data_IF_131039279361
#
_entry.id   IF_131039279361
#
_cell.length_a   1.000
_cell.length_b   1.000
_cell.length_c   1.000
_cell.angle_alpha   90.00
_cell.angle_beta   90.00
_cell.angle_gamma   90.00
#
_symmetry.space_group_name_H-M   'P 1'
#
loop_
_entity.id
_entity.type
_entity.pdbx_description
1 polymer ?
#
# COMPACT_ATOMS: atom_id res chain seq x y z
N UNK A 1 -16.87 -36.61 1.85
CA UNK A 1 -16.90 -36.70 3.36
C UNK A 1 -18.56 -36.65 4.07
N UNK A 2 -18.58 -37.64 5.11
CA UNK A 2 -19.90 -38.20 5.31
C UNK A 2 -21.10 -36.95 6.30
N UNK A 3 -21.74 -36.78 6.13
CA UNK A 3 -23.20 -36.07 6.91
C UNK A 3 -23.04 -36.62 7.83
N UNK A 4 -23.51 -35.59 9.07
CA UNK A 4 -23.88 -35.98 10.87
C UNK A 4 -24.38 -35.40 10.81
N UNK A 5 -25.84 -35.73 11.22
CA UNK A 5 -27.68 -35.74 11.43
C UNK A 5 -27.78 -34.53 12.23
N UNK A 6 -28.81 -33.81 11.23
CA UNK A 6 -30.27 -33.27 12.26
C UNK A 6 -31.13 -33.85 13.57
N UNK A 7 -31.06 -33.05 14.77
CA UNK A 7 -31.99 -33.86 15.77
C UNK A 7 -32.45 -32.71 15.78
N UNK A 8 -34.14 -33.05 15.54
CA UNK A 8 -35.81 -32.04 15.65
C UNK A 8 -35.47 -32.35 17.49
N UNK A 9 -35.97 -31.08 18.11
CA UNK A 9 -37.11 -30.91 19.03
C UNK A 9 -38.39 -29.89 19.18
N UNK A 10 -39.16 -30.38 19.46
CA UNK A 10 -40.59 -29.75 19.50
C UNK A 10 -40.74 -29.31 20.44
N UNK A 11 -42.31 -28.27 20.45
CA UNK A 11 -42.34 -26.93 20.91
C UNK A 11 -42.87 -27.07 22.48
N UNK A 12 -42.52 -25.70 22.84
CA UNK A 12 -43.56 -25.00 23.90
C UNK A 12 -44.09 -23.54 23.80
N UNK A 13 -45.32 -23.04 23.39
CA UNK A 13 -45.59 -21.92 23.80
C UNK A 13 -45.83 -21.35 25.26
N UNK A 14 -45.81 -20.61 25.96
CA UNK A 14 -46.35 -19.91 26.34
C UNK A 14 -46.29 -18.42 26.62
N UNK A 15 -47.43 -17.55 26.90
CA UNK A 15 -47.20 -15.48 26.83
C UNK A 15 -46.26 -15.04 28.00
N UNK A 16 -45.53 -13.83 27.91
CA UNK A 16 -45.45 -13.02 29.08
C UNK A 16 -45.11 -11.81 28.68
N UNK A 17 -45.98 -10.60 29.25
CA UNK A 17 -46.72 -9.20 29.16
C UNK A 17 -45.33 -8.30 28.21
N UNK A 18 -45.52 -7.72 27.78
CA UNK A 18 -44.92 -6.21 27.35
C UNK A 18 -45.27 -5.28 28.83
N UNK A 19 -44.15 -4.86 29.29
CA UNK A 19 -44.30 -3.72 30.20
C UNK A 19 -43.52 -2.61 29.23
N UNK A 20 -44.69 -1.50 28.77
CA UNK A 20 -43.91 0.29 28.62
C UNK A 20 -43.49 0.71 29.42
N UNK A 21 -41.98 1.36 30.16
CA UNK A 21 -41.71 2.40 30.75
C UNK A 21 -41.34 3.36 30.29
N UNK A 22 -41.88 4.51 30.13
CA UNK A 22 -42.21 5.61 29.72
C UNK A 22 -40.80 6.42 30.67
N UNK A 23 -39.68 6.94 29.95
CA UNK A 23 -39.13 7.87 30.48
C UNK A 23 -39.46 9.40 30.30
N UNK A 24 -39.56 10.19 31.21
CA UNK A 24 -40.13 11.44 31.54
C UNK A 24 -38.51 12.15 31.15
N UNK A 25 -38.65 13.45 30.68
CA UNK A 25 -38.30 14.17 29.73
C UNK A 25 -37.58 15.07 30.78
N UNK A 26 -36.59 15.35 31.61
CA UNK A 26 -35.90 15.87 32.55
C UNK A 26 -35.13 17.20 32.02
N UNK A 27 -35.27 18.47 32.17
CA UNK A 27 -34.44 19.37 31.62
C UNK A 27 -32.74 19.64 32.32
N UNK A 28 -31.76 19.61 31.10
CA UNK A 28 -30.40 19.47 31.79
C UNK A 28 -30.14 21.16 31.96
N UNK A 29 -30.30 21.72 32.89
CA UNK A 29 -29.30 23.16 33.56
C UNK A 29 -27.65 22.56 33.13
N UNK A 30 -27.20 23.53 32.99
CA UNK A 30 -25.87 23.92 33.49
C UNK A 30 -25.43 23.83 34.29
N UNK A 31 -24.07 23.22 34.75
CA UNK A 31 -23.20 22.54 36.11
C UNK A 31 -21.97 23.13 35.81
N UNK A 32 -21.78 24.23 35.40
CA UNK A 32 -19.88 23.83 35.43
C UNK A 32 -19.57 24.07 37.05
N UNK A 33 -18.78 23.30 37.02
CA UNK A 33 -17.78 23.19 38.48
C UNK A 33 -16.64 22.66 37.95
N UNK A 34 -15.76 23.01 39.13
CA UNK A 34 -14.18 23.05 38.91
C UNK A 34 -13.87 21.66 39.02
N UNK A 35 -13.01 21.73 37.98
CA UNK A 35 -12.27 20.25 37.68
C UNK A 35 -10.93 20.07 39.06
N UNK A 36 -11.42 19.67 40.23
CA UNK A 36 -9.76 19.21 40.90
C UNK A 36 -8.73 18.88 40.36
N UNK A 37 -7.67 18.89 40.59
CA UNK A 37 -6.50 17.65 41.04
C UNK A 37 -6.10 17.05 39.13
N UNK A 38 -5.58 17.74 38.51
CA UNK A 38 -4.32 17.15 37.63
C UNK A 38 -3.47 16.40 38.88
N UNK A 39 -3.44 15.04 38.67
CA UNK A 39 -2.88 14.19 39.59
C UNK A 39 -1.50 14.25 38.73
N UNK A 40 -0.36 14.48 39.01
CA UNK A 40 0.92 14.15 38.75
C UNK A 40 1.15 12.93 37.70
N UNK A 41 1.33 13.04 36.42
CA UNK A 41 1.26 11.37 35.56
C UNK A 41 2.72 10.82 36.21
N UNK A 42 2.09 9.77 36.91
CA UNK A 42 2.76 8.30 37.42
C UNK A 42 4.15 8.51 36.60
N UNK A 43 5.11 8.17 36.94
CA UNK A 43 6.27 7.48 35.75
C UNK A 43 5.53 6.00 35.42
N UNK A 44 4.80 5.74 34.88
CA UNK A 44 4.41 4.65 34.55
C UNK A 44 5.46 3.86 34.08
N UNK A 45 6.20 2.36 34.29
CA UNK A 45 7.10 2.13 33.95
C UNK A 45 6.71 1.45 32.24
N UNK A 46 7.37 1.96 31.44
CA UNK A 46 7.58 1.99 30.41
C UNK A 46 7.37 0.11 30.26
N UNK A 47 6.38 0.14 29.25
CA UNK A 47 6.51 -1.51 28.98
C UNK A 47 7.26 -1.73 27.69
N UNK A 48 8.35 -2.73 28.22
CA UNK A 48 9.40 -2.55 27.02
C UNK A 48 9.04 -3.64 25.34
N UNK A 49 8.33 -4.28 26.53
CA UNK A 49 7.67 -5.15 25.26
C UNK A 49 6.22 -4.40 24.34
N UNK A 50 6.05 -3.76 24.34
CA UNK A 50 5.18 -2.63 23.83
C UNK A 50 6.26 -1.47 23.13
N UNK A 51 7.09 -1.12 23.86
CA UNK A 51 7.66 -0.27 23.50
C UNK A 51 9.29 -0.55 23.28
N UNK A 52 9.94 -1.39 22.84
CA UNK A 52 11.23 -1.75 22.57
C UNK A 52 12.25 -1.07 22.73
N UNK A 53 11.94 -0.01 21.80
CA UNK A 53 13.48 1.38 21.41
C UNK A 53 13.02 2.41 22.16
N UNK A 54 11.87 2.64 23.46
CA UNK A 54 11.21 3.63 24.09
C UNK A 54 9.89 4.17 23.91
N UNK A 55 9.08 4.81 24.74
CA UNK A 55 7.99 5.61 24.45
C UNK A 55 8.47 6.64 23.19
N UNK A 56 6.92 6.51 22.05
CA UNK A 56 7.31 7.86 21.36
C UNK A 56 7.07 9.23 22.46
N UNK A 57 7.16 10.41 21.85
CA UNK A 57 7.10 11.50 22.22
C UNK A 57 6.73 12.98 21.71
N UNK A 58 6.17 14.09 22.47
CA UNK A 58 5.40 15.27 21.55
C UNK A 58 3.96 14.73 21.33
N UNK A 59 3.29 15.93 20.53
CA UNK A 59 1.75 15.82 20.13
C UNK A 59 1.44 15.16 19.03
N UNK A 60 0.31 14.21 19.06
CA UNK A 60 0.15 13.66 17.95
C UNK A 60 -0.47 14.97 16.72
N UNK A 61 -0.03 13.85 15.59
CA UNK A 61 -0.66 15.12 13.90
C UNK A 61 -2.20 14.93 13.95
N UNK A 62 -2.52 15.77 13.83
CA UNK A 62 -4.12 16.15 13.85
C UNK A 62 -4.36 16.94 12.61
N UNK A 63 -5.09 15.86 11.33
CA UNK A 63 -5.53 16.45 10.18
C UNK A 63 -6.74 17.17 10.61
N UNK A 64 -6.45 18.69 10.07
CA UNK A 64 -6.78 20.15 9.80
C UNK A 64 -8.57 19.20 8.90
N UNK A 65 -9.30 20.19 9.37
CA UNK A 65 -10.78 19.99 8.58
C UNK A 65 -9.95 20.38 7.05
N UNK A 66 -11.31 19.82 6.00
CA UNK A 66 -11.22 19.92 4.61
C UNK A 66 -11.83 21.29 4.44
N UNK A 67 -10.78 22.16 3.74
CA UNK A 67 -11.14 23.95 3.77
C UNK A 67 -12.46 24.05 2.87
N UNK A 68 -13.19 25.00 3.85
CA UNK A 68 -14.75 25.72 3.40
C UNK A 68 -15.82 24.43 3.75
N UNK A 69 -15.25 23.30 4.95
CA UNK A 69 -16.30 22.57 4.68
C UNK A 69 -16.75 22.96 6.90
N UNK A 70 -18.28 23.25 7.01
CA UNK A 70 -18.44 23.16 8.03
C UNK A 70 -18.33 21.81 9.17
N UNK A 71 -17.10 21.12 9.49
CA UNK A 71 -17.05 19.90 9.66
C UNK A 71 -17.03 19.97 11.40
N UNK A 72 -17.79 19.48 12.42
CA UNK A 72 -17.75 18.97 13.65
C UNK A 72 -17.15 17.96 13.88
N UNK A 73 -16.42 17.15 12.95
CA UNK A 73 -15.83 16.00 13.43
C UNK A 73 -14.88 15.97 12.35
N UNK A 74 -13.86 15.36 12.26
CA UNK A 74 -12.58 15.08 11.47
C UNK A 74 -13.22 14.55 10.38
N UNK A 75 -13.44 15.09 9.41
CA UNK A 75 -14.25 14.69 7.88
C UNK A 75 -12.70 14.76 6.67
N UNK A 76 -12.03 13.72 7.16
CA UNK A 76 -11.33 12.68 6.24
C UNK A 76 -11.65 11.19 5.93
N UNK A 77 -12.50 10.95 6.45
CA UNK A 77 -13.29 9.20 6.08
C UNK A 77 -14.70 9.32 5.19
N UNK A 78 -15.40 8.89 4.16
CA UNK A 78 -16.36 8.59 3.58
C UNK A 78 -17.09 7.10 3.91
N UNK A 79 -17.82 6.89 2.80
CA UNK A 79 -18.39 5.69 2.96
C UNK A 79 -17.52 4.88 2.71
N UNK A 80 -16.88 5.19 1.81
CA UNK A 80 -15.97 4.10 0.62
C UNK A 80 -14.86 4.87 0.27
N UNK A 81 -14.33 5.87 1.42
CA UNK A 81 -12.59 6.67 1.19
C UNK A 81 -12.37 6.73 2.39
N UNK A 82 -11.01 6.53 2.62
CA UNK A 82 -10.26 7.01 4.04
C UNK A 82 -9.43 7.38 3.42
N UNK A 83 -9.07 8.58 4.04
CA UNK A 83 -7.61 9.92 3.94
C UNK A 83 -6.55 9.25 4.47
N UNK A 84 -5.27 8.83 4.14
CA UNK A 84 -3.94 8.78 4.97
C UNK A 84 -3.53 10.04 4.75
N UNK A 85 -3.90 11.23 5.67
CA UNK A 85 -3.31 12.35 6.05
C UNK A 85 -1.68 12.43 5.89
N UNK A 86 -1.20 13.43 5.57
CA UNK A 86 0.22 14.05 6.31
C UNK A 86 0.42 15.36 5.23
N UNK A 87 0.96 16.74 5.92
CA UNK A 87 1.33 17.38 5.27
C UNK A 87 3.04 17.39 4.77
N UNK A 88 3.40 16.64 4.82
CA UNK A 88 4.87 16.63 4.27
C UNK A 88 5.47 14.85 4.06
N UNK A 89 6.31 14.22 3.44
CA UNK A 89 6.52 13.29 2.97
C UNK A 89 6.66 12.15 4.54
N UNK A 90 7.17 12.83 5.22
CA UNK A 90 7.37 12.05 7.06
C UNK A 90 6.06 12.05 7.97
N UNK A 91 5.26 12.91 7.25
CA UNK A 91 3.93 12.27 7.30
C UNK A 91 2.97 11.66 7.23
N UNK A 92 3.12 11.36 6.53
CA UNK A 92 2.60 10.75 4.89
C UNK A 92 2.84 8.99 5.35
N UNK A 93 4.36 9.05 5.23
CA UNK A 93 4.76 7.72 5.58
C UNK A 93 4.05 7.22 6.77
N UNK A 94 4.14 7.94 8.38
CA UNK A 94 3.25 7.96 9.60
C UNK A 94 1.89 7.39 9.36
N UNK A 95 1.06 8.81 8.47
CA UNK A 95 -0.32 7.88 8.73
C UNK A 95 -0.52 5.97 7.58
N UNK A 96 0.58 5.95 7.19
CA UNK A 96 0.23 4.56 6.47
C UNK A 96 0.41 3.80 7.24
N UNK A 97 1.94 3.66 8.15
CA UNK A 97 1.84 2.92 9.05
C UNK A 97 1.44 2.71 9.85
N UNK A 98 0.94 3.79 10.47
CA UNK A 98 -0.13 3.35 11.76
C UNK A 98 -1.42 2.67 11.38
N UNK A 99 -2.00 2.93 10.09
CA UNK A 99 -3.14 2.44 9.25
C UNK A 99 -2.82 1.00 8.86
N UNK A 100 -1.58 0.35 8.44
CA UNK A 100 -0.99 -1.03 7.73
C UNK A 100 -0.73 -1.94 10.03
N UNK A 101 -0.44 -1.07 10.20
CA UNK A 101 0.35 -1.57 11.71
C UNK A 101 -0.45 -0.97 13.09
N UNK A 102 -1.30 -0.91 13.68
CA UNK A 102 -1.82 -0.94 14.84
C UNK A 102 -0.17 -0.76 16.31
N UNK A 103 0.42 -1.05 16.28
CA UNK A 103 1.19 -1.80 17.24
C UNK A 103 0.64 -1.52 18.64
N UNK A 104 -0.54 -2.05 19.01
CA UNK A 104 -0.78 -1.69 19.96
C UNK A 104 -1.12 -3.09 21.19
N UNK A 105 -0.47 -4.18 20.61
CA UNK A 105 -0.34 -5.43 21.06
C UNK A 105 1.25 -5.84 21.63
N UNK A 106 1.82 -6.34 22.32
CA UNK A 106 3.09 -6.59 22.90
C UNK A 106 3.76 -7.65 22.03
N UNK A 107 4.62 -7.43 21.80
CA UNK A 107 5.57 -8.56 21.14
C UNK A 107 5.07 -9.81 20.87
N UNK A 108 5.52 -10.43 19.52
CA UNK A 108 5.19 -11.66 19.68
C UNK A 108 6.17 -12.19 20.71
N UNK A 109 5.66 -13.67 20.67
CA UNK A 109 6.71 -14.35 21.59
C UNK A 109 8.22 -14.66 20.66
N UNK A 110 9.32 -15.06 20.83
CA UNK A 110 10.92 -16.00 20.20
C UNK A 110 10.16 -16.89 20.05
N UNK A 111 10.33 -17.44 18.48
CA UNK A 111 9.44 -18.61 18.03
C UNK A 111 7.61 -19.02 17.86
N UNK A 112 7.01 -18.00 17.77
CA UNK A 112 5.78 -18.26 17.77
C UNK A 112 5.58 -18.05 16.79
N UNK A 113 4.98 -19.15 15.69
CA UNK A 113 4.65 -19.10 14.77
C UNK A 113 3.28 -18.75 14.29
N UNK A 114 2.39 -18.43 15.21
CA UNK A 114 1.25 -17.18 15.15
C UNK A 114 1.41 -15.82 15.22
N UNK A 115 2.14 -15.81 13.86
CA UNK A 115 2.55 -14.52 13.29
C UNK A 115 1.06 -13.28 12.99
N UNK A 116 0.93 -12.84 13.95
CA UNK A 116 -0.22 -11.90 13.80
C UNK A 116 0.25 -10.45 14.04
N UNK A 117 0.73 -9.73 12.86
CA UNK A 117 1.66 -8.95 13.01
C UNK A 117 0.34 -7.63 12.94
N UNK A 118 0.37 -7.23 14.16
CA UNK A 118 -0.27 -5.89 14.38
C UNK A 118 1.28 -4.60 14.40
N UNK A 119 2.46 -5.16 13.66
CA UNK A 119 3.92 -4.94 13.68
C UNK A 119 4.55 -5.26 12.80
N UNK A 120 5.52 -4.54 12.40
CA UNK A 120 6.15 -5.00 11.18
C UNK A 120 7.43 -5.92 11.76
N UNK A 121 7.81 -6.21 10.60
CA UNK A 121 9.07 -7.12 11.05
C UNK A 121 10.51 -6.07 11.04
N UNK A 122 10.87 -5.36 10.30
CA UNK A 122 11.30 -3.99 10.11
C UNK A 122 11.02 -2.85 9.79
N UNK A 123 11.74 -2.07 9.40
CA UNK A 123 11.55 -0.75 8.67
C UNK A 123 12.72 -0.38 7.61
N UNK A 124 12.36 0.30 6.24
CA UNK A 124 13.20 0.84 5.00
C UNK A 124 13.37 1.99 5.02
N UNK A 125 13.94 2.72 5.28
CA UNK A 125 14.81 4.26 5.41
C UNK A 125 15.11 4.44 4.30
N UNK A 126 14.59 5.73 3.54
CA UNK A 126 14.95 6.84 2.61
C UNK A 126 15.24 7.65 2.92
N UNK A 127 15.67 8.73 2.00
CA UNK A 127 14.95 10.64 1.42
C UNK A 127 14.24 10.73 0.69
N UNK A 128 13.74 11.83 1.49
CA UNK A 128 12.58 12.17 -0.38
C UNK A 128 12.80 12.80 -1.25
N UNK A 129 13.94 12.86 -1.39
CA UNK A 129 14.41 13.80 -2.44
C UNK A 129 15.06 12.78 -3.80
N UNK A 130 14.99 11.56 -3.38
CA UNK A 130 15.54 10.71 -4.48
C UNK A 130 14.49 9.55 -4.93
N UNK A 131 13.95 10.20 -5.73
CA UNK A 131 12.48 8.99 -6.09
C UNK A 131 13.13 7.87 -6.83
N UNK A 132 14.35 7.45 -7.41
CA UNK A 132 14.77 6.65 -7.81
C UNK A 132 15.27 5.12 -6.91
N UNK A 133 15.96 6.05 -5.99
CA UNK A 133 16.71 5.16 -4.88
C UNK A 133 15.13 4.59 -3.77
N UNK A 134 13.73 5.65 -3.90
CA UNK A 134 13.00 5.59 -3.03
C UNK A 134 11.76 4.05 -3.54
N UNK A 135 11.73 3.98 -4.71
CA UNK A 135 11.22 3.33 -5.74
C UNK A 135 12.03 1.53 -5.72
N UNK A 136 13.25 1.73 -5.93
CA UNK A 136 14.25 0.76 -5.95
C UNK A 136 13.92 0.09 -4.43
N UNK A 137 13.62 1.05 -3.49
CA UNK A 137 13.55 -0.19 -2.50
C UNK A 137 12.61 -0.68 -1.46
N UNK A 138 11.06 -0.61 -2.88
CA UNK A 138 9.68 -0.84 -2.27
C UNK A 138 9.68 -2.47 -2.17
N UNK A 139 10.40 -3.24 -3.38
CA UNK A 139 10.52 -5.21 -2.93
C UNK A 139 11.24 -5.31 -1.51
N UNK A 140 11.88 -4.60 -0.53
CA UNK A 140 12.30 -5.05 0.69
C UNK A 140 10.58 -4.90 1.79
N UNK A 141 9.89 -4.38 0.99
CA UNK A 141 8.24 -4.21 1.92
C UNK A 141 7.71 -5.72 1.82
N UNK A 142 7.99 -6.40 1.01
CA UNK A 142 7.38 -7.38 1.12
C UNK A 142 8.02 -8.86 1.97
N UNK A 143 6.83 -9.77 2.80
CA UNK A 143 7.71 -10.88 2.91
C UNK A 143 9.16 -11.57 2.27
N UNK A 144 9.84 -11.86 2.99
CA UNK A 144 9.27 -11.94 4.91
C UNK A 144 9.99 -10.67 5.22
N UNK A 145 10.36 -9.69 5.04
CA UNK A 145 10.66 -8.03 5.30
C UNK A 145 9.89 -7.78 5.86
N UNK A 146 8.88 -7.34 5.69
CA UNK A 146 7.46 -6.84 5.95
C UNK A 146 7.98 -5.72 6.54
N UNK A 147 8.71 -4.64 5.87
CA UNK A 147 9.77 -3.62 6.19
C UNK A 147 9.01 -2.44 5.20
N UNK A 148 7.77 -1.67 6.21
CA UNK A 148 7.71 -0.45 5.09
C UNK A 148 8.32 0.63 5.34
N UNK A 149 8.11 1.05 4.49
CA UNK A 149 9.31 2.73 3.86
C UNK A 149 8.65 3.86 4.85
N UNK A 150 10.02 4.20 5.81
CA UNK A 150 9.90 5.71 6.74
C UNK A 150 10.80 6.50 5.97
N UNK A 151 10.33 7.88 5.99
CA UNK A 151 11.33 9.08 5.49
C UNK A 151 12.58 9.37 6.65
N UNK A 152 13.51 9.46 6.15
CA UNK A 152 14.85 9.98 6.74
C UNK A 152 15.43 11.75 6.03
N UNK A 153 16.05 12.33 6.75
CA UNK A 153 16.95 13.06 6.07
C UNK A 153 18.56 12.67 5.45
N UNK A 154 19.29 14.14 4.67
CA UNK A 154 20.12 13.97 4.57
C UNK A 154 21.02 13.83 5.94
N UNK A 155 21.00 14.60 7.39
CA UNK A 155 21.03 15.46 8.48
C UNK A 155 20.19 14.60 9.61
N UNK A 156 19.92 13.29 9.45
CA UNK A 156 19.25 12.69 10.88
C UNK A 156 17.87 12.33 10.60
N UNK A 157 17.19 11.54 11.52
CA UNK A 157 16.02 10.88 11.39
C UNK A 157 15.17 12.17 11.95
N UNK A 158 14.15 12.84 11.34
CA UNK A 158 13.12 13.75 11.77
C UNK A 158 12.39 13.16 13.24
N UNK A 159 12.50 13.80 14.13
CA UNK A 159 11.13 13.57 15.40
C UNK A 159 10.04 12.82 14.95
N UNK A 160 9.13 12.94 13.86
CA UNK A 160 8.36 12.24 13.43
C UNK A 160 8.75 10.64 13.19
N UNK A 161 9.35 10.55 12.76
CA UNK A 161 10.21 8.93 11.95
C UNK A 161 10.61 8.50 13.35
N UNK A 162 11.54 9.38 14.21
CA UNK A 162 11.92 8.55 15.30
C UNK A 162 10.96 8.29 16.36
N UNK A 163 9.56 9.01 15.85
CA UNK A 163 8.38 8.34 16.65
C UNK A 163 7.97 7.10 16.42
N UNK A 164 8.04 7.58 15.09
CA UNK A 164 7.02 6.34 14.34
C UNK A 164 8.07 4.89 14.33
N UNK A 165 9.42 4.82 14.13
CA UNK A 165 10.25 3.30 14.73
C UNK A 165 10.12 3.10 15.82
N UNK A 166 10.02 3.67 16.94
CA UNK A 166 9.35 3.81 18.15
C UNK A 166 7.85 3.22 18.48
N UNK A 167 6.87 3.79 17.86
CA UNK A 167 5.84 3.39 17.99
C UNK A 167 5.63 1.67 17.31
N UNK A 168 5.88 1.56 16.01
CA UNK A 168 6.04 0.47 15.69
C UNK A 168 6.42 -0.79 16.00
N UNK A 169 7.87 -0.29 16.74
CA UNK A 169 8.83 -1.42 17.42
C UNK A 169 8.88 -2.59 16.97
N UNK A 170 9.52 -2.59 15.87
CA UNK A 170 9.31 -4.04 14.93
C UNK A 170 10.03 -5.16 15.84
N UNK A 171 9.46 -6.25 15.26
CA UNK A 171 10.33 -7.19 15.53
C UNK A 171 11.79 -8.09 15.36
N UNK A 172 12.19 -7.36 14.68
CA UNK A 172 13.61 -7.89 13.64
C UNK A 172 12.77 -8.82 12.74
N UNK A 173 13.74 -8.90 11.56
CA UNK A 173 13.78 -9.87 10.59
C UNK A 173 14.99 -11.08 10.76
N UNK A 174 14.12 -11.77 11.33
CA UNK A 174 14.65 -13.04 11.34
C UNK A 174 15.59 -13.64 10.66
N UNK A 175 15.10 -13.61 9.52
CA UNK A 175 16.06 -14.52 8.07
C UNK A 175 17.06 -13.35 8.01
N UNK A 176 17.28 -12.12 8.47
CA UNK A 176 18.52 -10.90 8.46
C UNK A 176 18.65 -11.05 10.22
N UNK A 177 18.99 -11.59 10.74
CA UNK A 177 19.84 -11.62 11.75
C UNK A 177 19.37 -10.36 12.96
N UNK A 178 18.03 -10.61 12.74
CA UNK A 178 17.26 -9.80 13.82
C UNK A 178 17.65 -8.11 13.36
N UNK A 179 17.47 -7.84 12.28
CA UNK A 179 17.92 -6.57 11.63
C UNK A 179 16.48 -5.65 11.72
N UNK A 180 16.16 -4.13 12.46
CA UNK A 180 15.55 -3.44 12.48
C UNK A 180 14.71 -2.91 11.39
N UNK A 181 16.24 -2.50 11.05
CA UNK A 181 15.91 -1.40 9.84
C UNK A 181 17.12 -1.52 8.83
N UNK A 182 16.33 -1.45 7.58
CA UNK A 182 17.20 -0.87 6.03
C UNK A 182 17.81 0.04 5.48
N UNK A 183 18.82 0.43 5.53
CA UNK A 183 19.22 2.32 5.68
C UNK A 183 19.96 2.42 3.85
N UNK A 184 18.82 2.60 3.05
CA UNK A 184 19.14 2.31 2.15
C UNK A 184 19.46 3.94 0.86
N UNK A 185 20.47 4.03 0.51
CA UNK A 185 21.32 5.03 -0.44
C UNK A 185 21.85 5.98 0.75
N UNK A 186 20.92 7.20 0.61
CA UNK A 186 21.44 8.02 0.90
C UNK A 186 21.16 8.31 2.55
N UNK A 187 19.90 7.66 2.89
CA UNK A 187 20.18 7.60 4.73
C UNK A 187 20.92 6.50 5.16
N UNK A 188 21.44 5.97 4.89
CA UNK A 188 22.92 5.39 5.25
C UNK A 188 23.94 6.16 6.01
N UNK A 189 23.53 7.77 6.21
CA UNK A 189 24.24 8.26 6.69
C UNK A 189 24.63 8.23 8.06
N UNK A 190 25.96 9.28 8.48
CA UNK A 190 26.15 9.07 9.99
C UNK A 190 25.41 9.37 10.87
N UNK A 191 24.71 10.64 10.98
CA UNK A 191 23.93 11.03 11.82
C UNK A 191 22.25 10.03 11.76
N UNK A 192 21.98 9.63 10.88
CA UNK A 192 21.08 8.38 11.38
C UNK A 192 20.99 7.29 11.70
N UNK A 193 22.69 6.74 11.37
CA UNK A 193 23.38 5.37 11.89
C UNK A 193 23.40 5.55 13.31
N UNK A 194 24.00 7.05 14.13
CA UNK A 194 24.37 7.29 15.28
C UNK A 194 22.69 7.23 16.46
N UNK A 195 22.03 8.24 15.47
CA UNK A 195 20.67 8.43 16.56
C UNK A 195 19.74 6.80 16.45
N UNK A 196 19.53 6.27 15.51
CA UNK A 196 19.28 4.24 15.91
C UNK A 196 19.96 3.53 16.66
N UNK A 197 20.98 3.85 16.58
CA UNK A 197 22.20 3.31 17.38
C UNK A 197 21.73 3.78 18.95
N UNK A 198 21.50 5.16 19.11
CA UNK A 198 21.41 5.44 20.12
C UNK A 198 19.93 4.93 21.16
N UNK A 199 18.84 4.45 20.04
CA UNK A 199 17.67 3.63 20.98
C UNK A 199 17.64 2.53 20.58
N UNK A 200 18.66 1.79 20.38
CA UNK A 200 18.87 0.08 20.44
C UNK A 200 18.38 -0.49 18.73
N UNK A 201 18.35 0.52 17.62
CA UNK A 201 17.93 -0.13 16.56
C UNK A 201 18.90 -0.45 15.59
N UNK A 202 19.15 -1.82 15.24
CA UNK A 202 20.01 -2.79 14.31
C UNK A 202 19.80 -2.43 12.91
N UNK A 203 20.19 -2.29 12.31
CA UNK A 203 20.48 -2.04 11.02
C UNK A 203 21.59 -2.19 10.20
N UNK A 204 21.02 -2.36 8.59
CA UNK A 204 22.00 -3.13 7.50
C UNK A 204 22.10 -1.99 6.08
N UNK A 205 22.70 -1.30 5.98
CA UNK A 205 23.15 -0.51 5.21
C UNK A 205 23.01 -1.25 3.32
N UNK A 206 22.16 -0.73 2.61
CA UNK A 206 22.05 -0.81 0.86
C UNK A 206 22.61 0.16 0.55
N UNK A 207 24.02 0.40 -0.30
CA UNK A 207 24.27 1.36 -1.21
C UNK A 207 24.74 0.89 -2.40
N UNK A 208 24.94 1.66 -3.98
CA UNK A 208 25.45 1.43 -4.44
C UNK A 208 26.24 3.22 -5.11
N UNK A 209 26.85 3.03 -6.00
CA UNK A 209 27.67 3.87 -6.81
C UNK A 209 26.54 4.40 -7.83
N UNK A 210 25.15 4.15 -8.53
CA UNK A 210 24.29 4.65 -8.97
C UNK A 210 23.28 3.95 -8.93
N UNK A 211 22.57 4.39 -9.21
CA UNK A 211 20.76 3.79 -9.50
C UNK A 211 21.12 2.41 -9.65
N UNK A 212 21.70 1.92 -10.72
CA UNK A 212 21.82 0.66 -11.26
C UNK A 212 22.24 -0.62 -10.58
N UNK A 213 23.21 0.40 -9.92
CA UNK A 213 23.99 -0.69 -8.68
C UNK A 213 23.53 -0.47 -7.69
N UNK A 214 22.84 0.63 -7.44
CA UNK A 214 21.62 0.25 -5.97
C UNK A 214 20.83 -0.10 -5.95
N UNK A 215 19.87 -0.61 -7.49
CA UNK A 215 18.65 -1.76 -7.59
C UNK A 215 19.24 -2.97 -7.67
N UNK A 216 20.46 -3.14 -8.10
CA UNK A 216 20.80 -4.42 -8.60
C UNK A 216 21.38 -5.19 -6.41
N UNK A 217 21.54 -3.96 -5.35
CA UNK A 217 22.30 -4.63 -4.50
C UNK A 217 20.91 -4.93 -3.61
N UNK A 218 19.88 -4.10 -3.84
CA UNK A 218 18.18 -4.40 -3.29
C UNK A 218 17.97 -5.62 -3.66
N UNK A 219 18.08 -5.85 -5.10
CA UNK A 219 17.88 -7.22 -5.43
C UNK A 219 18.40 -8.48 -5.22
N UNK A 220 19.64 -8.54 -4.49
CA UNK A 220 20.19 -9.51 -3.97
C UNK A 220 20.02 -9.46 -2.48
N UNK A 221 19.92 -8.18 -1.82
CA UNK A 221 19.54 -8.11 -0.70
C UNK A 221 18.78 -9.12 -0.34
N UNK A 222 17.14 -8.87 -0.97
CA UNK A 222 15.85 -9.26 -0.98
C UNK A 222 16.17 -10.93 -1.51
N UNK A 223 16.40 -11.20 -2.23
CA UNK A 223 16.68 -12.04 -2.65
C UNK A 223 17.39 -12.98 -2.20
N UNK A 224 18.71 -12.60 -1.37
CA UNK A 224 18.98 -13.84 0.04
C UNK A 224 18.27 -13.33 1.00
N UNK A 225 17.35 -12.95 1.54
CA UNK A 225 16.03 -12.95 2.60
C UNK A 225 15.41 -13.67 2.24
N UNK A 226 14.48 -13.61 1.05
CA UNK A 226 13.26 -13.91 0.85
C UNK A 226 13.40 -15.93 0.05
N UNK A 227 14.84 -15.81 -0.79
CA UNK A 227 14.86 -17.38 -1.23
C UNK A 227 16.59 -17.57 -0.98
N UNK A 228 16.99 -17.90 0.02
CA UNK A 228 18.93 -18.13 0.30
C UNK A 228 19.24 -19.30 -0.36
N UNK A 229 18.02 -20.21 -1.48
CA UNK A 229 18.62 -21.15 -1.95
C UNK A 229 19.13 -20.76 -3.65
N UNK A 230 18.42 -19.75 -4.17
CA UNK A 230 18.53 -19.80 -5.10
C UNK A 230 19.37 -17.57 -5.36
N UNK A 231 19.25 -16.80 -4.06
CA UNK A 231 19.60 -15.15 -3.94
C UNK A 231 18.84 -14.75 -5.11
N UNK A 232 17.83 -14.69 -5.18
CA UNK A 232 16.37 -14.31 -6.36
C UNK A 232 15.07 -13.83 -5.80
N UNK A 233 14.09 -13.32 -5.56
CA UNK A 233 13.33 -13.30 -5.19
C UNK A 233 12.50 -13.88 -6.41
N UNK A 234 11.36 -15.68 -5.86
CA UNK A 234 10.48 -16.10 -6.54
C UNK A 234 9.25 -16.17 -6.24
N UNK A 235 8.57 -16.52 -7.12
CA UNK A 235 6.85 -16.66 -6.56
C UNK A 235 6.85 -18.08 -7.02
N UNK A 236 6.53 -18.94 -5.75
CA UNK A 236 5.56 -20.13 -6.05
C UNK A 236 6.52 -20.98 -6.78
N UNK A 237 6.39 -22.25 -6.64
CA UNK A 237 6.62 -23.21 -7.72
C UNK A 237 5.23 -23.78 -8.95
N UNK A 238 5.74 -23.50 -9.97
CA UNK A 238 5.30 -23.80 -11.01
C UNK A 238 5.53 -24.30 -11.96
N UNK A 239 4.54 -25.44 -13.00
CA UNK A 239 4.80 -26.41 -13.64
C UNK A 239 4.98 -25.46 -14.90
N UNK A 240 4.85 -24.13 -15.19
CA UNK A 240 5.14 -23.71 -16.07
C UNK A 240 6.73 -23.03 -16.22
N UNK A 241 7.21 -22.82 -14.85
CA UNK A 241 8.84 -22.16 -14.84
C UNK A 241 9.47 -23.38 -14.39
N UNK A 242 9.38 -25.01 -14.77
CA UNK A 242 10.11 -26.34 -14.88
C UNK A 242 10.25 -26.17 -13.14
N UNK A 243 9.85 -26.02 -12.62
CA UNK A 243 9.86 -25.92 -10.77
C UNK A 243 10.81 -24.97 -10.37
N UNK A 244 11.48 -23.74 -10.83
CA UNK A 244 12.26 -22.78 -10.63
C UNK A 244 11.05 -21.64 -9.94
N UNK A 245 9.79 -21.93 -9.94
CA UNK A 245 8.98 -20.80 -9.62
C UNK A 245 9.22 -19.18 -10.95
N UNK A 246 8.29 -18.62 -10.72
CA UNK A 246 8.50 -17.09 -11.24
C UNK A 246 9.31 -15.91 -10.73
N UNK A 247 10.67 -15.67 -11.63
CA UNK A 247 11.67 -14.89 -10.73
C UNK A 247 11.20 -13.41 -11.73
N UNK A 248 10.61 -13.44 -11.13
CA UNK A 248 9.46 -11.64 -11.71
C UNK A 248 10.26 -10.45 -11.62
N UNK A 249 10.59 -9.81 -12.81
CA UNK A 249 11.23 -8.49 -12.82
C UNK A 249 10.53 -7.34 -13.33
N UNK A 250 10.22 -6.25 -12.38
CA UNK A 250 9.97 -5.02 -12.81
C UNK A 250 10.89 -3.96 -13.63
N UNK A 251 11.21 -3.62 -14.66
CA UNK A 251 11.73 -2.81 -15.24
C UNK A 251 11.38 -1.09 -15.82
N UNK A 252 11.99 0.18 -15.39
CA UNK A 252 11.34 1.26 -14.98
C UNK A 252 12.63 1.80 -16.06
N UNK A 253 12.48 3.13 -16.95
CA UNK A 253 13.12 4.16 -17.38
C UNK A 253 13.65 5.03 -16.49
N UNK A 254 15.03 5.51 -16.25
CA UNK A 254 15.29 6.48 -15.03
C UNK A 254 14.77 8.35 -15.22
N UNK A 255 14.72 7.81 -16.92
CA UNK A 255 14.21 9.68 -17.23
C UNK A 255 12.24 9.45 -17.45
N UNK A 256 12.28 8.15 -16.90
CA UNK A 256 10.59 8.55 -16.85
C UNK A 256 10.15 7.18 -15.85
N UNK A 257 10.58 7.40 -14.56
CA UNK A 257 10.37 6.74 -13.26
C UNK A 257 9.21 6.68 -13.26
N UNK A 258 8.34 7.72 -13.40
CA UNK A 258 6.61 8.29 -13.16
C UNK A 258 5.63 6.79 -13.52
N UNK A 259 6.42 6.25 -14.21
CA UNK A 259 5.57 4.66 -15.41
C UNK A 259 5.33 3.66 -13.94
N UNK A 260 6.82 3.40 -13.48
CA UNK A 260 7.10 2.95 -12.63
C UNK A 260 6.47 2.54 -11.08
N UNK A 261 5.91 3.76 -10.88
CA UNK A 261 4.70 3.90 -9.48
C UNK A 261 4.15 2.88 -9.49
N UNK A 262 2.94 2.36 -10.12
CA UNK A 262 2.17 1.31 -10.33
C UNK A 262 2.64 0.14 -9.80
N UNK A 263 4.09 -0.36 -10.00
CA UNK A 263 4.88 -1.37 -9.88
C UNK A 263 5.38 -1.52 -8.05
N UNK A 264 5.32 -0.43 -7.49
CA UNK A 264 5.62 0.07 -5.78
C UNK A 264 5.13 -0.93 -5.06
N UNK A 265 3.47 -0.76 -5.70
CA UNK A 265 2.58 -1.44 -5.01
C UNK A 265 2.73 -3.56 -5.11
N UNK A 266 3.13 -3.31 -6.51
CA UNK A 266 2.70 -5.10 -6.82
C UNK A 266 4.27 -5.88 -6.25
N UNK A 267 5.31 -4.57 -5.76
CA UNK A 267 6.98 -5.54 -6.01
C UNK A 267 6.62 -5.78 -4.06
N UNK A 268 5.32 -4.50 -3.20
CA UNK A 268 5.92 -4.80 -2.22
C UNK A 268 4.56 -6.06 -1.69
N UNK A 269 4.20 -6.63 -2.83
CA UNK A 269 2.83 -7.23 -2.48
C UNK A 269 3.23 -8.71 -2.88
N UNK A 270 4.04 -9.12 -3.90
CA UNK A 270 4.76 -9.73 -4.55
C UNK A 270 5.98 -10.60 -4.37
N UNK A 271 6.95 -10.89 -4.49
CA UNK A 271 8.34 -11.46 -4.46
C UNK A 271 9.05 -10.91 -5.97
N UNK A 272 9.58 -10.18 -5.98
CA UNK A 272 9.59 -9.63 -7.38
C UNK A 272 10.88 -8.44 -7.66
N UNK A 273 11.87 -8.35 -8.19
CA UNK A 273 13.04 -7.57 -8.73
C UNK A 273 12.55 -5.95 -9.49
N UNK A 274 13.13 -4.80 -8.93
CA UNK A 274 12.88 -3.99 -9.47
C UNK A 274 14.00 -2.98 -9.96
N UNK A 275 14.12 -3.09 -11.12
CA UNK A 275 15.90 -2.75 -12.14
C UNK A 275 15.10 -1.37 -12.64
N UNK A 276 16.25 -0.85 -13.64
CA UNK A 276 15.96 0.13 -14.18
C UNK A 276 17.28 0.27 -14.93
N UNK A 277 16.61 0.81 -16.04
CA UNK A 277 17.28 1.45 -17.32
C UNK A 277 16.95 2.50 -17.81
N UNK A 278 17.64 3.07 -18.84
CA UNK A 278 17.38 4.30 -19.86
C UNK A 278 17.04 4.13 -21.35
N UNK A 279 16.41 5.18 -21.72
CA UNK A 279 15.62 4.73 -23.09
C UNK A 279 16.19 3.98 -24.10
N UNK A 280 17.57 4.17 -24.32
CA UNK A 280 18.61 3.62 -25.28
C UNK A 280 19.76 2.87 -24.84
N UNK A 281 19.37 2.47 -23.52
CA UNK A 281 20.79 1.73 -22.77
C UNK A 281 20.27 0.84 -21.91
N UNK A 282 20.96 -0.61 -21.88
CA UNK A 282 20.75 -1.79 -20.80
C UNK A 282 21.94 -1.16 -19.64
N UNK A 283 21.78 -1.13 -18.68
CA UNK A 283 23.11 -0.91 -18.00
C UNK A 283 23.41 -2.59 -17.51
N UNK A 284 25.13 -2.82 -17.37
CA UNK A 284 25.80 -3.96 -16.70
C UNK A 284 25.21 -4.03 -15.71
N UNK A 285 24.55 -3.82 -14.56
CA UNK A 285 24.19 -3.49 -12.91
C UNK A 285 22.81 -4.39 -12.93
N UNK A 286 22.13 -4.18 -14.37
CA UNK A 286 20.76 -4.83 -14.21
C UNK A 286 20.88 -6.18 -15.46
N UNK A 287 21.56 -6.13 -16.21
CA UNK A 287 22.32 -6.95 -16.84
C UNK A 287 22.64 -8.05 -16.25
N UNK A 288 23.64 -8.03 -14.78
CA UNK A 288 24.10 -8.47 -13.95
C UNK A 288 22.85 -9.63 -13.41
N UNK A 289 21.74 -8.60 -12.30
CA UNK A 289 20.73 -9.22 -11.94
C UNK A 289 19.84 -10.21 -12.72
N UNK A 290 19.51 -9.59 -14.01
CA UNK A 290 19.21 -10.66 -14.73
C UNK A 290 19.39 -11.97 -15.05
N UNK A 291 20.65 -12.03 -14.97
CA UNK A 291 21.67 -13.09 -15.57
C UNK A 291 21.81 -13.99 -14.02
N UNK A 292 21.79 -13.21 -13.05
CA UNK A 292 21.36 -13.89 -11.69
C UNK A 292 20.20 -15.07 -11.60
N UNK A 293 19.42 -14.73 -12.47
CA UNK A 293 18.27 -15.40 -12.70
C UNK A 293 18.26 -16.99 -13.77
N UNK A 294 19.24 -17.05 -14.07
CA UNK A 294 19.50 -18.38 -14.77
C UNK A 294 19.22 -17.84 -16.32
N UNK A 295 18.81 -16.58 -16.68
CA UNK A 295 18.30 -16.29 -18.13
C UNK A 295 16.60 -16.81 -18.24
N UNK A 296 16.13 -16.95 -16.66
CA UNK A 296 14.84 -17.14 -16.73
C UNK A 296 13.36 -16.47 -15.84
N UNK A 297 14.35 -14.85 -16.09
CA UNK A 297 13.36 -13.50 -15.81
C UNK A 297 12.49 -13.28 -16.53
N UNK A 298 11.04 -13.22 -16.13
CA UNK A 298 9.96 -12.94 -16.24
C UNK A 298 9.94 -11.01 -16.81
N UNK A 299 10.17 -10.42 -17.55
CA UNK A 299 10.52 -9.05 -17.48
C UNK A 299 9.29 -8.33 -18.01
N UNK A 300 9.11 -7.39 -17.12
CA UNK A 300 7.85 -6.34 -17.29
C UNK A 300 8.20 -5.22 -17.68
N UNK A 301 8.58 -4.38 -18.63
CA UNK A 301 9.02 -3.12 -18.74
C UNK A 301 7.45 -2.27 -18.97
N UNK A 302 8.06 -1.04 -17.86
CA UNK A 302 7.02 -0.16 -17.92
C UNK A 302 7.15 1.42 -18.90
N UNK A 303 6.02 1.66 -19.52
CA UNK A 303 6.30 2.34 -20.48
C UNK A 303 6.25 2.36 -21.81
N UNK A 304 5.67 2.93 -22.60
CA UNK A 304 6.59 2.67 -23.99
C UNK A 304 7.86 2.76 -24.90
N UNK A 305 7.68 2.58 -26.40
CA UNK A 305 8.89 2.98 -26.94
C UNK A 305 9.64 3.90 -27.02
N UNK A 306 8.90 5.38 -26.45
CA UNK A 306 9.46 6.71 -25.84
C UNK A 306 9.83 6.62 -24.38
N UNK A 307 9.84 5.89 -23.63
CA UNK A 307 10.27 5.50 -22.00
C UNK A 307 11.72 4.39 -22.54
N UNK A 308 11.25 3.14 -23.11
CA UNK A 308 12.32 2.25 -22.97
C UNK A 308 11.57 1.57 -24.79
N UNK A 309 13.27 1.91 -25.44
CA UNK A 309 13.28 1.77 -26.60
C UNK A 309 12.89 0.09 -27.26
N UNK A 310 12.63 -0.04 -28.52
CA UNK A 310 12.19 -0.97 -28.76
C UNK A 310 14.12 -2.15 -28.75
N UNK A 311 14.74 -0.97 -29.15
CA UNK A 311 15.95 -2.08 -29.57
C UNK A 311 16.51 -2.45 -27.78
N UNK A 312 16.31 -1.87 -26.16
CA UNK A 312 16.29 -2.11 -24.93
C UNK A 312 15.74 -3.49 -24.85
N UNK A 313 14.71 -2.99 -25.40
CA UNK A 313 13.52 -3.99 -24.93
C UNK A 313 13.99 -5.61 -25.89
N UNK A 314 14.41 -5.34 -26.76
CA UNK A 314 15.27 -6.46 -27.85
C UNK A 314 16.62 -7.20 -27.10
N UNK A 315 17.41 -6.62 -26.33
CA UNK A 315 18.27 -6.51 -25.42
C UNK A 315 17.95 -7.50 -24.56
N UNK A 316 16.63 -7.17 -23.45
CA UNK A 316 16.72 -7.49 -22.66
C UNK A 316 15.98 -9.21 -22.34
N UNK A 317 14.77 -9.44 -23.90
CA UNK A 317 14.67 -10.24 -24.22
C UNK A 317 15.86 -11.77 -24.74
N UNK A 318 17.34 -11.43 -24.38
CA UNK A 318 18.30 -12.07 -24.02
C UNK A 318 18.09 -12.96 -23.07
N UNK A 319 17.82 -12.04 -21.91
CA UNK A 319 17.78 -12.75 -20.48
C UNK A 319 15.97 -13.16 -19.91
N UNK A 320 15.65 -13.59 -20.75
CA UNK A 320 14.08 -13.67 -20.41
C UNK A 320 13.03 -13.16 -21.14
N UNK A 321 12.10 -13.82 -20.83
CA UNK A 321 10.66 -13.52 -21.84
C UNK A 321 9.72 -12.08 -21.12
N UNK A 322 10.03 -11.39 -22.10
CA UNK A 322 9.43 -9.61 -21.65
C UNK A 322 8.09 -9.34 -22.46
N UNK A 323 7.16 -8.54 -21.37
CA UNK A 323 6.03 -7.69 -21.51
C UNK A 323 6.06 -6.45 -21.41
N UNK A 324 5.58 -5.64 -22.14
CA UNK A 324 5.50 -4.58 -21.66
C UNK A 324 4.48 -4.11 -21.48
N UNK A 325 4.32 -3.24 -19.95
CA UNK A 325 2.90 -2.82 -19.15
C UNK A 325 2.85 -1.26 -19.65
N UNK A 326 2.02 -1.14 -20.86
CA UNK A 326 1.29 0.20 -20.98
C UNK A 326 -0.22 0.30 -21.49
N UNK A 327 -0.36 1.56 -21.70
CA UNK A 327 -1.80 1.55 -22.15
C UNK A 327 -2.53 0.83 -23.20
N UNK A 328 -1.74 0.49 -23.96
CA UNK A 328 -1.91 -0.01 -25.31
C UNK A 328 -3.39 -1.33 -25.31
N UNK A 329 -4.22 -1.47 -25.67
CA UNK A 329 -5.44 -2.06 -25.52
C UNK A 329 -5.28 -2.39 -26.76
N UNK A 330 -4.93 -3.65 -26.91
CA UNK A 330 -5.11 -4.57 -28.25
C UNK A 330 -6.21 -4.77 -28.73
N UNK A 331 -7.76 -4.71 -28.24
CA UNK A 331 -8.94 -4.74 -28.61
C UNK A 331 -9.36 -2.95 -28.80
N UNK A 332 -8.92 -1.85 -28.82
CA UNK A 332 -9.55 -0.46 -29.35
C UNK A 332 -8.60 0.06 -30.79
N UNK A 333 -9.59 -0.46 -31.73
CA UNK A 333 -9.00 -0.25 -33.05
C UNK A 333 -9.04 0.46 -33.54
N UNK A 334 -8.95 2.12 -32.30
CA UNK A 334 -9.48 3.27 -33.15
C UNK A 334 -8.85 4.54 -32.66
N UNK A 335 -7.79 4.00 -31.86
CA UNK A 335 -6.80 5.15 -31.39
C UNK A 335 -5.35 4.64 -30.54
N UNK A 336 -3.98 5.33 -31.30
CA UNK A 336 -3.31 4.55 -30.35
C UNK A 336 -3.44 5.07 -29.24
N UNK A 337 -2.94 4.41 -28.01
CA UNK A 337 -3.94 4.67 -26.56
C UNK A 337 -2.83 5.89 -25.92
N UNK A 338 -3.50 6.75 -25.25
CA UNK A 338 -2.41 7.27 -24.67
C UNK A 338 -1.92 7.01 -23.32
N UNK A 339 -0.13 6.84 -23.85
CA UNK A 339 0.60 6.32 -22.64
C UNK A 339 1.18 7.19 -21.79
N UNK A 340 0.52 7.94 -20.53
CA UNK A 340 0.92 8.72 -19.40
C UNK A 340 0.82 7.79 -18.32
N UNK A 341 1.73 7.88 -17.32
CA UNK A 341 1.26 7.17 -15.99
C UNK A 341 0.50 6.99 -15.81
N UNK A 342 -0.62 7.56 -15.60
CA UNK A 342 -2.28 7.58 -15.13
C UNK A 342 -2.73 6.37 -15.93
N UNK A 343 -2.38 6.48 -17.11
CA UNK A 343 -3.06 5.58 -18.25
C UNK A 343 -2.13 4.04 -17.68
N UNK A 344 -1.57 4.13 -17.45
CA UNK A 344 -0.30 2.73 -17.02
C UNK A 344 -0.91 2.28 -15.57
N UNK A 345 -1.19 3.09 -14.72
CA UNK A 345 -1.36 2.79 -13.34
C UNK A 345 -2.88 2.06 -13.63
N UNK A 346 -3.78 2.51 -14.41
CA UNK A 346 -5.26 2.23 -14.87
C UNK A 346 -5.13 0.69 -15.23
N UNK A 347 -3.92 0.43 -16.22
CA UNK A 347 -3.91 -0.75 -16.99
C UNK A 347 -3.49 -1.55 -16.16
N UNK A 348 -2.24 -1.78 -15.20
CA UNK A 348 -1.61 -2.35 -14.81
C UNK A 348 -2.70 -2.95 -13.74
N UNK A 349 -3.54 -2.03 -13.02
CA UNK A 349 -4.97 -2.77 -12.00
C UNK A 349 -5.41 -3.49 -12.73
N UNK A 350 -5.96 -3.28 -13.84
CA UNK A 350 -6.85 -4.41 -15.00
C UNK A 350 -6.09 -5.88 -15.49
N UNK A 351 -4.90 -5.60 -15.50
CA UNK A 351 -3.75 -6.73 -16.46
C UNK A 351 -3.43 -7.40 -15.33
N UNK A 352 -3.92 -8.53 -15.44
CA UNK A 352 -3.87 -10.06 -15.44
C UNK A 352 -2.83 -10.58 -16.14
N UNK A 353 -1.61 -11.33 -16.07
CA UNK A 353 -0.53 -12.10 -17.11
C UNK A 353 -0.71 -13.41 -16.27
N UNK A 354 -1.37 -14.46 -16.76
CA UNK A 354 -1.56 -15.56 -16.07
C UNK A 354 0.52 -16.20 -16.10
N UNK A 355 1.12 -16.40 -17.33
CA UNK A 355 2.09 -16.87 -17.09
C UNK A 355 3.46 -16.36 -15.97
N UNK A 356 3.70 -15.29 -15.58
CA UNK A 356 4.09 -14.53 -14.05
C UNK A 356 2.99 -14.66 -13.31
N UNK A 357 2.12 -15.15 -13.29
CA UNK A 357 0.84 -14.57 -11.82
C UNK A 357 1.37 -12.93 -11.78
N UNK A 358 1.20 -12.05 -12.78
CA UNK A 358 1.27 -10.74 -12.50
C UNK A 358 0.14 -9.86 -13.02
N UNK A 359 0.03 -8.46 -11.91
CA UNK A 359 -0.91 -7.66 -12.16
C UNK A 359 -2.05 -7.63 -11.15
N UNK A 360 -3.17 -6.64 -10.83
CA UNK A 360 -4.31 -6.94 -10.39
C UNK A 360 -5.33 -7.83 -11.09
N UNK A 361 -5.71 -8.00 -12.08
CA UNK A 361 -6.78 -8.89 -12.62
C UNK A 361 -8.32 -8.11 -12.51
N UNK A 362 -8.19 -6.80 -12.23
CA UNK A 362 -9.59 -5.55 -10.82
C UNK A 362 -10.20 -5.29 -12.37
N UNK A 363 -11.01 -6.34 -12.80
CA UNK A 363 -12.30 -5.66 -13.72
C UNK A 363 -13.58 -5.47 -13.40
N UNK A 364 -13.81 -5.92 -11.89
CA UNK A 364 -15.24 -5.88 -11.41
C UNK A 364 -15.00 -5.34 -9.87
N UNK A 365 -15.80 -5.23 -9.56
CA UNK A 365 -16.40 -4.85 -7.39
C UNK A 365 -15.36 -6.03 -6.67
N UNK A 366 -15.33 -5.22 -5.61
CA UNK A 366 -14.81 -6.13 -4.23
C UNK A 366 -13.22 -5.54 -4.00
N UNK A 367 -12.66 -4.11 -4.11
CA UNK A 367 -11.14 -4.63 -4.17
C UNK A 367 -10.99 -3.01 -3.81
N UNK A 368 -9.82 -2.71 -2.63
CA UNK A 368 -8.95 -1.79 -2.28
C UNK A 368 -8.02 -0.80 -3.38
N UNK A 369 -8.45 0.09 -3.47
CA UNK A 369 -7.69 1.43 -4.23
C UNK A 369 -6.71 2.12 -2.90
N UNK A 370 -5.34 2.84 -3.99
CA UNK A 370 -4.86 3.66 -3.56
C UNK A 370 -4.58 4.90 -4.74
N UNK A 371 -5.36 6.14 -3.86
CA UNK A 371 -4.79 7.08 -4.99
C UNK A 371 -4.27 7.73 -4.35
N UNK A 372 -2.79 8.65 -5.67
CA UNK A 372 -1.62 9.59 -5.33
C UNK A 372 -1.64 10.75 -5.97
N UNK A 373 -1.46 11.45 -5.85
CA UNK A 373 -1.50 12.26 -7.25
C UNK A 373 0.33 12.03 -7.35
N UNK A 374 0.49 12.33 -8.49
CA UNK A 374 2.13 11.52 -8.92
C UNK A 374 2.89 13.20 -8.93
N UNK A 375 2.48 13.63 -8.74
CA UNK A 375 3.56 15.12 -8.02
C UNK A 375 4.33 14.58 -6.69
N UNK A 376 3.26 13.93 -5.95
CA UNK A 376 3.45 13.74 -4.81
C UNK A 376 3.98 12.17 -4.43
N UNK A 377 4.91 11.49 -5.34
CA UNK A 377 5.62 10.49 -5.40
C UNK A 377 6.00 9.79 -4.14
N UNK A 378 6.58 10.76 -2.49
CA UNK A 378 6.32 10.10 -1.76
C UNK A 378 5.41 9.21 -1.14
N UNK A 379 4.13 9.85 -1.40
CA UNK A 379 3.10 8.86 -0.73
C UNK A 379 3.07 7.98 -1.36
N UNK A 380 3.36 7.51 -3.12
CA UNK A 380 3.33 6.46 -4.03
C UNK A 380 4.29 5.68 -3.36
N UNK A 381 5.32 5.47 -2.78
CA UNK A 381 6.47 4.83 -1.96
C UNK A 381 6.00 4.51 -1.08
N UNK A 382 5.66 5.58 -0.15
CA UNK A 382 4.89 5.43 1.28
C UNK A 382 3.81 4.68 1.25
N UNK A 383 3.22 4.08 0.69
CA UNK A 383 1.55 3.77 0.37
C UNK A 383 1.60 2.03 -0.06
N UNK A 384 2.47 2.04 -0.63
CA UNK A 384 3.04 0.48 -1.16
C UNK A 384 2.37 -0.52 -0.26
N UNK A 385 2.81 -0.58 1.28
CA UNK A 385 2.14 -1.48 2.01
C UNK A 385 0.62 -1.78 2.14
N UNK A 386 -0.75 -0.55 1.53
CA UNK A 386 -1.80 -1.27 1.36
C UNK A 386 -1.60 -2.39 0.37
N UNK A 387 -0.70 -2.56 -0.61
CA UNK A 387 -1.09 -3.60 -1.66
C UNK A 387 -0.89 -4.82 -0.88
N UNK A 388 0.52 -4.58 -0.57
CA UNK A 388 0.31 -5.91 0.97
C UNK A 388 -0.50 -6.19 1.87
N UNK A 389 -0.81 -5.45 3.10
CA UNK A 389 -1.33 -5.68 4.00
C UNK A 389 -2.72 -5.05 4.19
N UNK A 390 -3.41 -4.08 3.56
CA UNK A 390 -4.08 -3.27 2.92
C UNK A 390 -5.04 -3.24 2.29
N UNK A 391 -5.75 -4.50 2.24
CA UNK A 391 -6.99 -4.72 0.71
C UNK A 391 -6.30 -4.62 -0.33
N UNK A 392 -5.41 -5.52 -0.50
CA UNK A 392 -4.53 -5.84 -1.70
C UNK A 392 -4.98 -4.37 -2.90
N UNK A 393 -4.52 -3.19 -2.14
CA UNK A 393 -5.21 -2.00 -2.50
C UNK A 393 -3.84 -1.41 -4.05
N UNK A 394 -3.89 -1.73 -5.46
CA UNK A 394 -3.23 -0.87 -6.44
C UNK A 394 -2.52 0.16 -5.91
N UNK A 395 -1.75 0.87 -6.98
CA UNK A 395 -1.63 2.61 -7.01
C UNK A 395 -2.63 2.91 -8.37
N UNK A 396 -3.51 3.67 -7.78
CA UNK A 396 -4.13 4.40 -8.98
C UNK A 396 -3.56 6.23 -8.79
N UNK A 397 -3.00 6.35 -10.11
CA UNK A 397 -2.44 8.54 -9.98
C UNK A 397 -3.64 8.85 -10.23
N UNK A 398 -3.79 10.56 -10.03
CA UNK A 398 -3.80 11.54 -10.55
C UNK A 398 -3.04 12.26 -10.92
N UNK A 399 -3.29 13.22 -11.90
CA UNK A 399 -2.05 14.55 -12.59
C UNK A 399 -2.68 15.77 -11.64
N UNK A 400 -3.58 16.07 -11.13
CA UNK A 400 -4.90 17.37 -10.69
C UNK A 400 -4.71 16.92 -9.26
N UNK A 401 -4.76 18.08 -8.36
CA UNK A 401 -5.53 17.85 -6.94
C UNK A 401 -6.83 17.74 -7.19
N UNK A 402 -7.50 18.93 -7.81
CA UNK A 402 -8.84 19.08 -8.09
C UNK A 402 -9.90 19.15 -9.24
N UNK A 403 -9.29 17.88 -9.73
CA UNK A 403 -9.65 16.96 -10.94
C UNK A 403 -9.23 15.79 -11.46
N UNK A 404 -10.44 14.92 -10.96
CA UNK A 404 -9.98 13.69 -11.67
C UNK A 404 -10.01 13.47 -12.92
N UNK A 405 -8.24 12.51 -13.14
CA UNK A 405 -8.66 12.42 -14.81
C UNK A 405 -9.86 11.63 -15.50
N UNK A 406 -10.15 11.50 -16.60
CA UNK A 406 -11.67 11.27 -17.03
C UNK A 406 -11.44 9.17 -17.16
N UNK A 407 -9.95 8.93 -17.38
CA UNK A 407 -9.57 7.32 -17.52
C UNK A 407 -9.90 6.82 -16.02
N UNK A 408 -9.27 7.30 -14.81
CA UNK A 408 -9.46 7.16 -13.61
C UNK A 408 -10.65 6.85 -12.86
N UNK A 409 -11.62 8.04 -13.29
CA UNK A 409 -13.36 8.43 -13.01
C UNK A 409 -14.14 7.38 -14.25
N UNK A 410 -13.64 6.56 -15.34
CA UNK A 410 -14.06 5.88 -15.91
C UNK A 410 -13.65 4.59 -15.47
N UNK A 411 -12.29 4.47 -14.33
CA UNK A 411 -12.25 2.51 -14.35
C UNK A 411 -12.72 2.72 -12.84
N UNK A 412 -13.07 3.93 -11.98
CA UNK A 412 -14.02 3.77 -10.69
C UNK A 412 -15.20 3.18 -11.30
N UNK A 413 -16.26 4.02 -11.83
CA UNK A 413 -17.13 3.57 -12.44
C UNK A 413 -17.28 2.24 -12.99
N UNK A 414 -16.78 1.60 -13.54
CA UNK A 414 -16.20 0.32 -14.33
C UNK A 414 -16.22 -0.47 -13.55
N UNK A 415 -15.62 -0.13 -11.95
CA UNK A 415 -15.58 -1.48 -10.94
C UNK A 415 -16.22 -1.01 -9.86
N UNK A 416 -17.10 0.18 -9.96
CA UNK A 416 -18.86 0.49 -8.75
C UNK A 416 -19.18 -0.87 -8.43
N UNK A 417 -19.05 -0.99 -7.37
CA UNK A 417 -20.46 -2.10 -6.84
C UNK A 417 -21.71 -2.24 -7.14
N UNK A 418 -22.43 -3.27 -7.22
CA UNK A 418 -23.58 -3.37 -7.42
C UNK A 418 -24.59 -4.80 -6.68
N UNK A 419 -26.02 -4.49 -6.58
CA UNK A 419 -25.92 -5.36 -5.52
C UNK A 419 -27.67 -5.75 -6.54
N UNK A 420 -28.24 -6.99 -6.84
CA UNK A 420 -29.36 -7.26 -7.42
C UNK A 420 -30.92 -7.14 -6.11
N UNK A 421 -30.55 -7.92 -5.22
CA UNK A 421 -31.77 -8.07 -3.77
C UNK A 421 -31.42 -6.81 -2.84
N UNK A 422 -30.21 -7.00 -2.38
CA UNK A 422 -29.80 -6.27 -0.85
C UNK A 422 -28.51 -5.60 -1.02
N UNK A 423 -28.62 -4.58 -0.82
CA UNK A 423 -26.61 -3.76 -0.87
C UNK A 423 -26.39 -4.26 0.45
N UNK A 424 -26.63 -4.66 1.15
CA UNK A 424 -26.13 -5.81 2.40
C UNK A 424 -25.11 -6.99 1.76
N UNK A 425 -25.17 -7.45 0.80
CA UNK A 425 -24.39 -8.52 0.16
C UNK A 425 -23.06 -8.18 -0.54
N UNK A 426 -22.75 -6.68 -0.84
CA UNK A 426 -21.45 -6.04 -0.95
C UNK A 426 -21.38 -7.42 -2.45
N UNK A 427 -20.23 -7.50 -3.00
CA UNK A 427 -18.51 -6.67 -2.33
C UNK A 427 -18.73 -5.18 -2.33
N UNK A 428 -17.90 -4.96 -1.77
CA UNK A 428 -17.75 -3.34 -1.74
C UNK A 428 -16.31 -3.09 -1.69
N UNK A 429 -15.80 -2.06 -2.90
CA UNK A 429 -14.60 -0.81 -2.90
C UNK A 429 -14.84 0.03 -1.54
N UNK A 430 -12.82 0.20 -1.10
CA UNK A 430 -12.50 1.07 -0.60
C UNK A 430 -11.12 1.69 -1.07
N UNK A 431 -11.33 2.89 -1.12
CA UNK A 431 -9.86 4.04 -1.92
C UNK A 431 -9.46 4.77 -0.35
N UNK A 432 -8.22 4.57 -0.26
CA UNK A 432 -7.25 5.01 0.30
C UNK A 432 -6.68 6.35 -0.67
N UNK A 433 -7.13 7.49 0.38
CA UNK A 433 -6.49 9.01 -0.48
C UNK A 433 -5.26 9.31 0.10
N UNK A 434 -4.14 9.20 -0.64
CA UNK A 434 -2.92 9.95 0.18
C UNK A 434 -3.11 11.52 0.07
N UNK A 435 -2.80 11.93 1.44
CA UNK A 435 -1.76 13.49 1.25
C UNK A 435 -2.84 14.06 1.84
N UNK A 436 -2.25 15.75 2.02
CA UNK A 436 -3.17 16.54 2.57
C UNK A 436 -4.24 17.06 1.58
N UNK A 437 -4.75 18.52 2.03
CA UNK A 437 -6.20 18.77 0.95
C UNK A 437 -5.75 19.95 -0.31
N UNK A 438 -4.23 19.63 -0.67
CA UNK A 438 -3.37 20.14 -1.72
C UNK A 438 -2.90 19.19 -2.11
N UNK A 439 -2.56 18.04 -1.58
CA UNK A 439 -2.41 16.71 -2.96
C UNK A 439 -3.56 16.48 -3.45
N UNK A 440 -4.66 16.06 -3.01
CA UNK A 440 -5.93 15.78 -3.60
C UNK A 440 -6.89 16.25 -2.20
N UNK A 441 -7.89 16.97 -3.19
CA UNK A 441 -9.00 17.84 -2.56
C UNK A 441 -9.91 17.02 -2.10
N UNK A 442 -10.13 17.82 -1.01
CA UNK A 442 -12.08 16.80 -0.16
C UNK A 442 -12.89 16.78 -1.67
N UNK A 443 -13.01 17.70 -2.45
CA UNK A 443 -13.80 17.38 -3.77
C UNK A 443 -13.93 15.97 -4.19
N UNK A 444 -12.54 15.89 -4.38
CA UNK A 444 -12.00 15.03 -5.78
C UNK A 444 -12.49 13.85 -4.71
N UNK A 445 -11.72 13.34 -3.16
CA UNK A 445 -12.51 12.25 -2.62
C UNK A 445 -14.06 11.74 -2.35
N UNK A 446 -14.83 13.13 -2.30
CA UNK A 446 -16.04 12.92 -2.42
C UNK A 446 -16.61 12.55 -3.57
N UNK A 447 -16.26 13.15 -4.71
CA UNK A 447 -16.72 12.40 -6.15
C UNK A 447 -16.41 10.93 -6.24
N UNK A 448 -14.94 10.04 -5.80
CA UNK A 448 -14.86 9.04 -5.78
C UNK A 448 -15.74 8.53 -4.60
N UNK A 449 -16.05 8.70 -4.02
CA UNK A 449 -17.29 8.25 -2.51
C UNK A 449 -18.58 7.79 -3.44
N UNK A 450 -18.92 9.19 -4.15
CA UNK A 450 -20.41 8.93 -5.19
C UNK A 450 -20.16 8.15 -5.92
N UNK A 451 -18.92 8.02 -6.98
CA UNK A 451 -19.24 7.27 -8.16
C UNK A 451 -18.66 5.54 -7.71
N UNK A 452 -17.86 5.31 -6.35
CA UNK A 452 -17.61 3.73 -6.30
C UNK A 452 -19.13 3.83 -5.01
N UNK A 453 -19.83 4.32 -4.70
CA UNK A 453 -21.13 3.82 -3.96
C UNK A 453 -22.02 2.68 -5.08
N UNK A 454 -22.40 1.58 -4.01
CA UNK A 454 -23.33 0.63 -4.63
C UNK A 454 -24.90 1.11 -5.38
N UNK A 455 -25.21 0.70 -6.08
CA UNK A 455 -26.30 1.07 -6.90
C UNK A 455 -26.73 -0.09 -7.47
N UNK A 456 -28.47 -0.26 -7.31
CA UNK A 456 -29.23 -1.24 -7.97
C UNK A 456 -28.99 -1.89 -9.41
N UNK A 457 -28.36 -3.00 -9.66
CA UNK A 457 -27.90 -3.34 -11.25
C UNK A 457 -29.26 -3.86 -11.57
N UNK A 458 -30.23 -3.63 -12.18
CA UNK A 458 -31.66 -4.06 -12.47
C UNK A 458 -31.27 -5.26 -13.47
N UNK A 459 -31.96 -6.64 -13.12
CA UNK A 459 -32.01 -7.86 -14.08
C UNK A 459 -32.83 -7.04 -15.49
N UNK A 460 -32.67 -7.42 -16.65
CA UNK A 460 -33.16 -7.12 -17.74
C UNK A 460 -34.35 -8.00 -17.54
N UNK A 461 -35.15 -8.69 -16.49
CA UNK A 461 -36.04 -9.63 -16.67
C UNK A 461 -36.91 -9.43 -15.21
N UNK A 462 -36.35 -7.96 -14.46
CA UNK A 462 -36.98 -8.05 -12.69
C UNK A 462 -37.64 -6.34 -12.86
N UNK A 463 -39.10 -6.45 -12.58
CA UNK A 463 -39.54 -5.35 -11.91
C UNK A 463 -39.16 -4.66 -10.93
N UNK A 464 -38.54 -5.22 -9.83
CA UNK A 464 -38.12 -5.53 -8.41
C UNK A 464 -36.47 -4.78 -8.12
N UNK A 465 -36.23 -3.21 -8.84
CA UNK A 465 -35.52 -2.88 -8.33
C UNK A 465 -35.73 -1.64 -8.25
N UNK A 466 -35.87 -0.90 -7.37
CA UNK A 466 -36.19 0.83 -7.15
C UNK A 466 -35.09 1.27 -7.50
N UNK A 467 -35.04 2.95 -7.61
CA UNK A 467 -33.90 3.81 -8.11
C UNK A 467 -32.24 4.17 -7.37
N UNK A 468 -32.94 2.88 -5.92
CA UNK A 468 -31.62 3.32 -4.82
C UNK A 468 -30.57 3.12 -5.36
N UNK A 469 -29.40 3.98 -4.64
CA UNK A 469 -28.29 4.38 -4.58
C UNK A 469 -28.62 4.71 -3.22
N UNK A 470 -27.05 4.65 -1.99
CA UNK A 470 -26.83 4.91 -0.92
C UNK A 470 -27.12 6.00 -0.62
N UNK A 471 -27.10 7.20 -1.63
CA UNK A 471 -27.51 8.39 -1.83
C UNK A 471 -28.50 9.19 -2.53
N UNK A 472 -29.10 8.04 -3.13
CA UNK A 472 -30.18 8.25 -4.05
C UNK A 472 -31.09 7.45 -3.19
N UNK A 473 -32.14 7.46 -2.03
CA UNK A 473 -33.20 7.06 -1.50
C UNK A 473 -34.40 8.06 -2.29
N UNK A 474 -35.40 7.21 -3.24
CA UNK A 474 -36.57 7.31 -3.45
C UNK A 474 -36.84 9.06 -2.88
#
# INVERSE_FOLDING_TARGET
MPRIPVRRGLPFLAAGLITVAAFAAGNATRADGPVAGATKPSTAKVDKNLYPFGMPQGRPVIPPPPPGEPTLAPAYATKTTTRLWGADPFQKAVSVTQHVWPAERPLNRRGENDNVPDRPWGVTLVTPDDPLTAISATPLIHFPNDAPILYVTRHGVPRVTLNEIKRLGDTGIERHGDVDAFLVGAAANPEVKRQLAAIGVKFTSVTGRDVYSLADNIDKLYGSIENPDTGVPQMGTSASSGGNGMQNVMIGATNAWQYVLPATHWVSHMPTGLLWVDKNRLPDATIDALKRRGMHGTIYVFGGPDQVSPAVVKQLAEYGAVSRVTSDDGVLFNAPPKNTPVNTAVSFAKMYDPMGMVGWGITGPGHGFTLVNRHDWQSAVASAPLSHLGFHAPLLLTDSPSKLPKEVDRYFRSVAPRFLNSPAEGPYNMTFVMGSWTDITWRIQTDIDFVSEMINGRAWNSSDGGRYSDSGQP
#
